data_IF_318344136668
#
_entry.id   IF_318344136668
#
_cell.length_a   1.000
_cell.length_b   1.000
_cell.length_c   1.000
_cell.angle_alpha   90.00
_cell.angle_beta   90.00
_cell.angle_gamma   90.00
#
_symmetry.space_group_name_H-M   'P 1'
#
loop_
_entity.id
_entity.type
_entity.pdbx_description
1 polymer ?
#
# COMPACT_ATOMS: atom_id res chain seq x y z
N UNK A 1 -1.69 13.24 15.31
CA UNK A 1 -1.48 12.73 14.04
C UNK A 1 -2.40 14.41 13.53
N UNK A 2 -1.70 15.56 13.32
CA UNK A 2 -2.08 16.89 12.77
C UNK A 2 -2.90 16.12 11.57
N UNK A 3 -3.88 16.97 10.79
CA UNK A 3 -4.76 16.56 9.36
C UNK A 3 -3.54 16.35 8.34
N UNK A 4 -2.95 17.60 8.50
CA UNK A 4 -1.32 18.18 7.44
C UNK A 4 -0.70 16.85 7.14
N UNK A 5 -0.18 15.59 8.13
CA UNK A 5 0.06 14.62 7.31
C UNK A 5 -0.58 13.74 6.87
N UNK A 6 -1.61 13.48 6.68
CA UNK A 6 -2.44 12.44 6.02
C UNK A 6 -2.05 12.89 4.82
N UNK A 7 -2.71 14.58 4.67
CA UNK A 7 -2.78 15.13 3.55
C UNK A 7 -1.93 15.43 2.29
N UNK A 8 -0.56 15.70 3.33
CA UNK A 8 0.79 15.40 2.72
C UNK A 8 0.74 14.37 2.17
N UNK A 9 0.18 12.94 2.55
CA UNK A 9 0.86 11.73 2.41
C UNK A 9 -0.14 11.51 1.14
N UNK A 10 -1.15 11.28 1.17
CA UNK A 10 -2.05 11.77 -0.07
C UNK A 10 -1.67 12.40 -1.10
N UNK A 11 -1.41 13.78 -1.20
CA UNK A 11 -1.08 15.03 -2.28
C UNK A 11 0.68 13.86 -2.51
N UNK A 12 1.64 13.54 -2.07
CA UNK A 12 2.48 12.52 -2.05
C UNK A 12 1.84 11.26 -3.18
N UNK A 13 1.47 10.55 -3.00
CA UNK A 13 0.44 9.32 -3.38
C UNK A 13 -0.05 9.64 -4.61
N UNK A 14 -0.80 10.78 -4.48
CA UNK A 14 -1.36 11.29 -5.93
C UNK A 14 -0.73 12.22 -6.98
N UNK A 15 0.70 12.71 -6.73
CA UNK A 15 1.45 12.92 -7.76
C UNK A 15 2.87 12.46 -8.12
N UNK A 16 2.66 11.09 -7.39
CA UNK A 16 3.48 9.60 -7.94
C UNK A 16 3.15 8.28 -8.64
N UNK A 17 4.10 7.73 -9.14
CA UNK A 17 3.48 6.26 -9.70
C UNK A 17 3.35 5.78 -8.98
N UNK A 18 2.40 4.94 -9.38
CA UNK A 18 2.26 3.14 -8.51
C UNK A 18 2.91 2.61 -7.83
N UNK A 19 4.08 2.47 -8.84
CA UNK A 19 5.24 1.88 -8.35
C UNK A 19 6.02 2.49 -7.54
N UNK A 20 6.22 4.11 -7.25
CA UNK A 20 7.12 4.63 -6.33
C UNK A 20 6.11 4.86 -5.43
N UNK A 21 4.94 4.87 -5.29
CA UNK A 21 4.28 4.49 -3.92
C UNK A 21 4.16 3.60 -3.47
N UNK A 22 4.31 2.16 -4.05
CA UNK A 22 4.67 1.29 -3.04
C UNK A 22 5.62 0.88 -2.64
N UNK A 23 6.73 1.99 -3.02
CA UNK A 23 8.25 1.94 -2.08
C UNK A 23 8.41 3.24 -1.57
N UNK A 24 7.62 3.34 -1.45
CA UNK A 24 7.62 5.11 -0.60
C UNK A 24 8.27 4.23 1.34
N UNK A 25 8.75 5.20 1.34
CA UNK A 25 9.02 4.89 2.78
C UNK A 25 8.27 5.64 4.08
N UNK A 26 7.16 6.51 3.50
CA UNK A 26 6.02 7.18 4.03
C UNK A 26 5.00 5.53 4.13
N UNK A 27 4.34 5.11 5.56
CA UNK A 27 3.68 4.29 5.45
C UNK A 27 2.46 4.55 5.10
N UNK A 28 1.89 5.69 5.18
CA UNK A 28 0.03 5.90 4.69
C UNK A 28 0.61 6.31 3.05
N UNK A 29 1.56 6.80 2.83
CA UNK A 29 1.86 6.57 1.28
C UNK A 29 1.33 5.36 0.30
N UNK A 30 2.17 4.37 1.06
CA UNK A 30 2.23 2.67 0.95
C UNK A 30 1.30 1.86 1.14
N UNK A 31 0.46 2.75 2.41
CA UNK A 31 -1.16 1.88 2.38
C UNK A 31 -1.98 2.36 1.12
N UNK A 32 -1.72 3.82 0.96
CA UNK A 32 -3.11 4.38 -0.27
C UNK A 32 -2.13 3.55 -1.64
N UNK A 33 -1.18 3.08 -1.63
CA UNK A 33 -0.62 2.13 -2.87
C UNK A 33 -1.64 0.91 -2.95
N UNK A 34 -1.17 0.58 -1.81
CA UNK A 34 -1.82 -1.18 -2.31
C UNK A 34 -3.06 -1.10 -2.13
N UNK A 35 -3.53 -0.21 -1.21
CA UNK A 35 -5.19 -0.20 -1.19
C UNK A 35 -5.90 0.09 -3.05
N UNK A 36 -5.22 0.95 -3.84
CA UNK A 36 -5.47 1.09 -5.16
C UNK A 36 -5.28 -0.06 -6.27
N UNK A 37 -7.05 0.64 -6.97
CA UNK A 37 -7.05 -0.87 -7.50
C UNK A 37 -6.18 -0.99 -8.75
N UNK A 38 -5.12 0.02 -9.35
CA UNK A 38 -3.92 -0.38 -10.42
C UNK A 38 -3.13 -1.52 -9.59
N UNK A 39 -3.15 -1.97 -8.18
CA UNK A 39 -3.00 -2.22 -7.42
C UNK A 39 -3.54 -4.19 -7.73
N UNK A 40 -3.41 -4.57 -8.88
CA UNK A 40 -4.15 -5.81 -9.18
C UNK A 40 -3.37 -7.02 -9.18
N UNK A 41 -4.17 -8.65 -8.66
CA UNK A 41 -3.84 -9.81 -8.22
C UNK A 41 -2.39 -10.35 -8.78
N UNK A 42 -1.77 -9.67 -9.95
CA UNK A 42 -0.54 -10.31 -9.76
C UNK A 42 0.68 -9.27 -9.12
N UNK A 43 0.09 -8.47 -8.77
CA UNK A 43 1.71 -7.30 -7.52
C UNK A 43 1.08 -7.98 -6.42
N UNK A 44 0.26 -8.16 -6.33
CA UNK A 44 -0.12 -8.69 -4.42
C UNK A 44 0.37 -10.06 -4.59
N UNK A 45 0.56 -10.88 -5.04
CA UNK A 45 1.18 -12.19 -5.55
C UNK A 45 2.96 -11.92 -5.03
N UNK A 46 3.22 -11.18 -6.24
CA UNK A 46 4.64 -10.68 -5.97
C UNK A 46 4.92 -9.97 -4.89
N UNK A 47 3.98 -9.47 -4.23
CA UNK A 47 4.68 -8.54 -2.43
C UNK A 47 4.32 -9.47 -1.38
N UNK A 48 3.10 -10.87 -1.51
CA UNK A 48 3.31 -12.19 -0.66
C UNK A 48 4.73 -12.65 -0.22
N UNK A 49 5.64 -12.10 -1.12
CA UNK A 49 7.27 -13.05 -0.66
C UNK A 49 7.66 -12.40 0.04
N UNK A 50 7.82 -10.43 0.41
CA UNK A 50 8.38 -10.06 0.84
C UNK A 50 7.80 -9.61 2.14
N UNK A 51 6.33 -9.73 2.12
CA UNK A 51 5.15 -9.08 2.90
C UNK A 51 5.46 -9.11 4.65
N UNK A 52 6.27 -10.59 5.12
CA UNK A 52 6.46 -10.53 6.42
C UNK A 52 7.77 -9.82 6.41
N UNK A 53 8.11 -8.69 5.96
CA UNK A 53 9.55 -8.06 5.99
C UNK A 53 8.84 -6.68 6.49
N UNK A 54 7.71 -6.52 6.71
CA UNK A 54 6.49 -5.05 6.30
C UNK A 54 6.17 -4.75 7.73
N UNK A 55 6.29 -3.45 8.22
CA UNK A 55 5.45 -3.44 9.63
C UNK A 55 4.05 -4.01 9.24
N UNK A 56 3.63 -4.43 10.45
CA UNK A 56 2.17 -5.00 10.87
C UNK A 56 1.51 -4.34 10.41
N UNK A 57 1.01 -3.13 10.55
CA UNK A 57 0.64 -1.84 10.01
C UNK A 57 0.02 -2.34 8.63
N UNK A 58 1.34 -2.43 8.04
CA UNK A 58 1.08 -2.48 6.32
C UNK A 58 0.42 -4.13 5.59
N UNK A 59 1.07 -4.75 6.59
CA UNK A 59 0.73 -6.54 6.41
C UNK A 59 -0.79 -6.60 6.84
N UNK A 60 -1.54 -5.55 7.63
CA UNK A 60 -2.90 -5.52 8.09
C UNK A 60 -3.37 -5.22 6.80
N UNK A 61 -3.40 -3.90 6.14
CA UNK A 61 -4.02 -3.56 4.83
C UNK A 61 -3.59 -4.16 3.55
N UNK A 62 -2.56 -4.84 3.71
CA UNK A 62 -2.25 -5.76 2.55
C UNK A 62 -2.81 -7.11 2.39
N UNK A 63 -3.45 -7.24 4.13
CA UNK A 63 -4.16 -8.24 4.11
C UNK A 63 -5.42 -8.38 3.54
N UNK A 64 -6.65 -7.48 3.45
CA UNK A 64 -7.53 -6.59 3.52
C UNK A 64 -7.59 -6.79 1.95
N UNK A 65 -6.74 -5.71 1.47
CA UNK A 65 -6.79 -6.30 0.12
C UNK A 65 -7.05 -7.37 -1.04
N UNK A 66 -5.94 -8.41 -0.46
CA UNK A 66 -5.53 -9.68 -0.88
C UNK A 66 -7.04 -10.61 -0.63
N UNK A 67 -7.42 -10.36 0.41
CA UNK A 67 -8.91 -11.47 0.39
C UNK A 67 -9.93 -10.48 -0.29
N UNK A 68 -10.19 -9.10 -0.41
CA UNK A 68 -10.80 -8.75 -1.45
C UNK A 68 -10.65 -9.26 -2.74
N UNK A 69 -9.20 -9.69 -3.38
CA UNK A 69 -9.04 -10.32 -4.17
C UNK A 69 -9.36 -12.17 -4.69
N UNK A 70 -9.82 -12.21 -3.73
CA UNK A 70 -9.40 -13.75 -2.90
C UNK A 70 -8.39 -14.67 -3.44
N UNK A 71 -7.63 -13.79 -2.64
CA UNK A 71 -5.63 -14.47 -2.69
C UNK A 71 -5.81 -14.81 -1.26
N UNK A 72 -6.37 -14.53 0.04
CA UNK A 72 -6.51 -14.99 1.08
C UNK A 72 -7.52 -16.19 2.07
#
# INVERSE_FOLDING_TARGET
MTNAVFYNAFAEFNNQDIEASLKSENLIVKIFAVLDRRVGKRRLRIMKETIMEEPDTFQEFYAIRAKAEGLL
#
